data_IF_663345761291
#
_entry.id   IF_663345761291
#
_cell.length_a   1.000
_cell.length_b   1.000
_cell.length_c   1.000
_cell.angle_alpha   90.00
_cell.angle_beta   90.00
_cell.angle_gamma   90.00
#
_symmetry.space_group_name_H-M   'P 1'
#
loop_
_entity.id
_entity.type
_entity.pdbx_description
1 polymer ?
#
# COMPACT_ATOMS: atom_id res chain seq x y z
N UNK A 1 -7.13 26.33 -51.64
CA UNK A 1 -8.15 25.08 -51.60
C UNK A 1 -7.52 23.65 -51.31
N UNK A 2 -7.49 22.89 -50.13
CA UNK A 2 -6.79 21.66 -50.16
C UNK A 2 -7.33 21.34 -48.95
N UNK A 3 -8.09 20.38 -48.36
CA UNK A 3 -9.18 19.78 -47.53
C UNK A 3 -8.62 19.25 -46.31
N UNK A 4 -8.62 19.59 -44.93
CA UNK A 4 -8.86 19.28 -43.71
C UNK A 4 -9.19 18.00 -43.61
N UNK A 5 -8.53 16.94 -43.81
CA UNK A 5 -9.82 15.22 -43.32
C UNK A 5 -9.53 15.45 -41.75
N UNK A 6 -10.43 14.88 -41.55
CA UNK A 6 -10.65 14.88 -39.72
C UNK A 6 -10.55 13.10 -39.78
N UNK A 7 -10.18 12.65 -39.48
CA UNK A 7 -10.21 11.17 -38.52
C UNK A 7 -10.76 10.97 -37.42
N UNK A 8 -11.78 10.06 -37.98
CA UNK A 8 -12.57 9.81 -36.80
C UNK A 8 -12.21 9.04 -35.41
N UNK A 9 -12.40 8.98 -34.05
CA UNK A 9 -12.40 8.97 -32.90
C UNK A 9 -12.51 6.97 -33.07
N UNK A 10 -11.75 6.34 -33.06
CA UNK A 10 -11.96 4.86 -33.00
C UNK A 10 -11.64 4.10 -31.47
N UNK A 11 -12.91 3.83 -30.65
CA UNK A 11 -12.72 2.96 -29.07
C UNK A 11 -11.58 1.91 -29.23
N UNK A 12 -11.21 1.97 -28.33
CA UNK A 12 -9.98 0.72 -27.99
C UNK A 12 -11.06 -0.60 -27.98
N UNK A 13 -10.98 -1.35 -28.52
CA UNK A 13 -11.78 -2.68 -28.62
C UNK A 13 -10.92 -3.90 -27.90
N UNK A 14 -11.73 -3.44 -26.93
CA UNK A 14 -10.96 -5.36 -25.94
C UNK A 14 -10.49 -6.60 -26.78
N UNK A 15 -9.18 -6.39 -27.30
CA UNK A 15 -7.99 -7.17 -27.58
C UNK A 15 -7.74 -8.40 -27.09
N UNK A 16 -7.71 -9.64 -27.40
CA UNK A 16 -7.74 -10.81 -26.23
C UNK A 16 -6.05 -10.74 -25.24
N UNK A 17 -6.55 -11.21 -24.30
CA UNK A 17 -5.35 -10.91 -23.33
C UNK A 17 -4.16 -11.82 -23.91
N UNK A 18 -3.26 -10.46 -24.19
CA UNK A 18 -1.61 -10.77 -24.47
C UNK A 18 -1.30 -11.53 -23.31
N UNK A 19 -1.08 -12.77 -23.35
CA UNK A 19 -0.30 -13.26 -22.27
C UNK A 19 0.80 -12.13 -22.31
N UNK A 20 1.44 -12.47 -21.07
CA UNK A 20 2.66 -11.31 -20.81
C UNK A 20 3.78 -12.15 -21.62
N UNK A 21 4.81 -11.34 -22.31
CA UNK A 21 5.45 -12.09 -23.39
C UNK A 21 6.77 -12.68 -22.08
N UNK A 22 6.47 -12.99 -20.88
CA UNK A 22 7.70 -13.38 -19.71
C UNK A 22 6.22 -13.85 -18.98
N UNK A 23 6.50 -15.39 -18.66
CA UNK A 23 5.83 -16.17 -17.81
C UNK A 23 6.19 -15.70 -16.61
N UNK A 24 5.24 -15.47 -15.52
CA UNK A 24 5.25 -14.94 -13.85
C UNK A 24 6.62 -15.73 -13.16
N UNK A 25 6.75 -17.25 -13.56
CA UNK A 25 7.76 -18.28 -13.42
C UNK A 25 9.49 -17.88 -13.63
N UNK A 26 9.49 -16.94 -14.80
CA UNK A 26 10.96 -17.18 -15.22
C UNK A 26 11.19 -16.20 -14.52
N UNK A 27 10.48 -15.13 -13.66
CA UNK A 27 11.10 -14.35 -12.92
C UNK A 27 11.90 -15.10 -11.25
N UNK A 28 11.69 -16.47 -11.45
CA UNK A 28 11.87 -17.54 -10.28
C UNK A 28 12.88 -17.76 -10.58
N UNK A 29 12.93 -18.08 -12.13
CA UNK A 29 14.53 -18.60 -12.66
C UNK A 29 15.87 -17.65 -12.50
N UNK A 30 15.20 -16.56 -13.31
CA UNK A 30 16.54 -15.40 -13.17
C UNK A 30 15.97 -14.49 -12.61
N UNK A 31 16.77 -13.71 -11.39
CA UNK A 31 16.40 -12.93 -10.83
C UNK A 31 16.85 -11.35 -11.47
N UNK A 32 17.72 -11.75 -12.60
CA UNK A 32 18.38 -10.30 -13.16
C UNK A 32 16.91 -9.93 -14.13
N UNK A 33 15.84 -10.87 -14.53
CA UNK A 33 14.84 -10.50 -15.54
C UNK A 33 14.31 -9.39 -15.34
N UNK A 34 13.99 -9.67 -13.43
CA UNK A 34 12.71 -8.55 -12.82
C UNK A 34 13.60 -7.08 -12.86
N UNK A 35 14.96 -7.02 -12.64
CA UNK A 35 15.47 -5.71 -12.55
C UNK A 35 15.42 -5.18 -14.03
N UNK A 36 15.85 -6.00 -14.81
CA UNK A 36 15.77 -5.55 -16.58
C UNK A 36 14.68 -5.19 -16.90
N UNK A 37 13.58 -6.20 -16.83
CA UNK A 37 11.69 -5.41 -17.18
C UNK A 37 11.63 -4.26 -16.31
N UNK A 38 11.50 -3.90 -14.80
CA UNK A 38 11.71 -3.16 -14.44
C UNK A 38 12.20 -1.61 -15.01
N UNK A 39 13.19 -1.37 -15.35
CA UNK A 39 13.96 -0.29 -16.49
C UNK A 39 13.59 -0.13 -18.04
N UNK A 40 12.69 -0.80 -18.48
CA UNK A 40 12.07 -0.64 -19.50
C UNK A 40 11.07 0.67 -19.38
N UNK A 41 11.21 1.26 -20.41
CA UNK A 41 10.31 2.45 -20.78
C UNK A 41 8.89 2.10 -20.21
N UNK A 42 8.47 0.96 -21.00
CA UNK A 42 6.86 1.00 -20.97
C UNK A 42 6.61 -0.75 -21.07
N UNK A 43 7.07 -1.47 -19.15
CA UNK A 43 6.93 -2.33 -19.02
C UNK A 43 5.92 -3.20 -18.85
N UNK A 44 5.63 -4.54 -19.73
CA UNK A 44 4.39 -5.33 -20.19
C UNK A 44 4.45 -6.39 -19.41
N UNK A 45 4.18 -6.96 -18.52
CA UNK A 45 3.00 -5.97 -17.53
C UNK A 45 3.78 -5.14 -16.49
N UNK A 46 3.15 -3.82 -16.13
CA UNK A 46 3.27 -2.81 -15.38
C UNK A 46 3.73 -3.24 -14.09
N UNK A 47 4.54 -2.25 -13.35
CA UNK A 47 5.03 -3.24 -12.03
C UNK A 47 3.76 -3.44 -10.63
N UNK A 48 2.67 -2.49 -10.96
CA UNK A 48 1.19 -2.72 -10.25
C UNK A 48 1.30 -3.98 -10.52
N UNK A 49 0.91 -4.78 -12.02
CA UNK A 49 0.30 -5.67 -12.52
C UNK A 49 0.95 -6.93 -11.93
N UNK A 50 2.30 -6.97 -12.14
CA UNK A 50 3.37 -7.93 -11.55
C UNK A 50 3.07 -8.03 -10.25
N UNK A 51 3.52 -6.74 -9.26
CA UNK A 51 2.84 -7.01 -7.76
C UNK A 51 1.64 -7.97 -7.49
N UNK A 52 0.08 -7.38 -8.54
CA UNK A 52 -0.71 -8.48 -8.02
C UNK A 52 -0.58 -9.55 -9.02
N UNK A 53 -0.03 -10.00 -9.90
CA UNK A 53 0.23 -11.49 -10.27
C UNK A 53 0.75 -12.41 -9.25
N UNK A 54 2.07 -11.80 -8.84
CA UNK A 54 3.07 -12.81 -7.61
C UNK A 54 2.06 -12.67 -6.53
N UNK A 55 1.20 -11.79 -5.92
CA UNK A 55 0.59 -11.90 -5.16
C UNK A 55 -0.28 -13.15 -5.19
N UNK A 56 -1.45 -12.56 -6.52
CA UNK A 56 -2.57 -13.73 -6.62
C UNK A 56 -1.63 -15.07 -6.52
N UNK A 57 -0.90 -15.64 -7.41
CA UNK A 57 -0.28 -17.13 -7.61
C UNK A 57 0.20 -17.48 -5.91
N UNK A 58 0.89 -16.30 -5.60
CA UNK A 58 0.92 -16.76 -3.98
C UNK A 58 0.13 -17.50 -3.53
N UNK A 59 -1.42 -16.75 -3.13
CA UNK A 59 -2.67 -16.94 -2.82
C UNK A 59 -3.42 -18.53 -3.05
N UNK A 60 -2.94 -18.60 -4.85
CA UNK A 60 -3.76 -19.89 -5.38
C UNK A 60 -2.92 -21.19 -4.79
N UNK A 61 -1.77 -20.67 -4.89
CA UNK A 61 -0.83 -21.89 -4.31
C UNK A 61 -1.21 -22.11 -2.51
N UNK A 62 -0.96 -20.69 -1.51
CA UNK A 62 -1.30 -21.25 -0.53
C UNK A 62 -2.41 -21.59 -0.24
N UNK A 63 -3.66 -21.65 -0.63
CA UNK A 63 -4.98 -22.31 -0.42
C UNK A 63 -4.88 -23.48 -1.15
N UNK A 64 -3.94 -24.32 -2.15
CA UNK A 64 -3.87 -25.38 -2.42
C UNK A 64 -3.44 -26.77 -1.77
N UNK A 65 -2.98 -25.91 -0.22
CA UNK A 65 -2.18 -26.75 0.54
C UNK A 65 -3.68 -27.50 1.46
N UNK A 66 -4.26 -26.96 1.78
CA UNK A 66 -6.11 -27.43 2.20
C UNK A 66 -6.65 -28.52 1.53
N UNK A 67 -5.88 -30.08 1.94
CA UNK A 67 -7.01 -31.33 1.09
C UNK A 67 -8.34 -31.32 1.30
N UNK A 68 -8.76 -30.54 -0.14
CA UNK A 68 -10.28 -30.60 -0.59
C UNK A 68 -11.00 -32.45 -0.26
N UNK A 69 -10.99 -32.51 1.02
CA UNK A 69 -11.65 -33.75 1.02
C UNK A 69 -13.36 -33.54 0.75
N UNK A 70 -14.00 -33.51 -0.65
CA UNK A 70 -15.23 -34.10 -1.02
C UNK A 70 -15.73 -33.90 -2.49
N UNK A 71 -14.66 -34.82 -3.52
CA UNK A 71 -14.98 -35.31 -4.30
C UNK A 71 -15.66 -36.95 -4.48
N UNK A 72 -16.71 -37.67 -4.26
CA UNK A 72 -16.73 -38.63 -4.80
C UNK A 72 -18.72 -39.07 -4.18
N UNK A 73 -19.67 -38.65 -5.21
CA UNK A 73 -20.66 -39.58 -5.65
C UNK A 73 -21.81 -39.74 -4.31
N UNK A 74 -22.57 -38.87 -4.26
CA UNK A 74 -24.35 -39.65 -4.35
C UNK A 74 -24.45 -40.78 -4.79
N UNK A 75 -24.72 -41.87 -4.07
CA UNK A 75 -25.81 -43.04 -3.83
C UNK A 75 -25.84 -43.46 -3.22
N UNK A 76 -27.15 -43.80 -2.62
CA UNK A 76 -28.07 -44.75 -1.47
C UNK A 76 -27.70 -45.19 -0.37
N UNK A 77 -28.19 -45.22 0.79
CA UNK A 77 -28.32 -46.03 1.76
C UNK A 77 -28.63 -45.82 3.20
N UNK A 78 -29.58 -45.29 3.95
CA UNK A 78 -29.96 -45.99 5.26
C UNK A 78 -29.25 -46.25 6.51
N UNK A 79 -29.92 -45.54 7.39
CA UNK A 79 -29.45 -45.84 9.19
C UNK A 79 -28.72 -46.49 9.35
N UNK A 80 -28.02 -45.95 10.94
CA UNK A 80 -28.39 -46.04 12.10
C UNK A 80 -27.30 -45.03 12.70
N UNK A 81 -28.12 -44.89 14.34
CA UNK A 81 -27.69 -44.36 15.80
C UNK A 81 -25.83 -44.81 16.04
N UNK A 82 -25.52 -43.94 16.66
CA UNK A 82 -24.52 -44.24 17.45
C UNK A 82 -23.75 -42.86 18.21
N UNK A 83 -23.74 -42.38 18.93
CA UNK A 83 -22.84 -41.61 19.80
C UNK A 83 -21.76 -42.48 20.03
N UNK A 84 -20.31 -41.82 19.65
CA UNK A 84 -19.15 -41.75 20.26
C UNK A 84 -18.60 -40.80 20.10
N UNK A 85 -17.82 -39.79 21.64
CA UNK A 85 -16.61 -39.00 21.72
C UNK A 85 -15.59 -40.29 21.29
N UNK A 86 -14.66 -39.36 20.10
CA UNK A 86 -13.50 -39.87 20.01
C UNK A 86 -12.48 -38.61 19.90
N UNK A 87 -11.14 -38.52 20.57
CA UNK A 87 -10.19 -37.66 20.77
C UNK A 87 -9.66 -37.14 19.51
N UNK A 88 -9.39 -36.24 18.92
CA UNK A 88 -8.91 -34.77 18.05
C UNK A 88 -7.09 -35.16 18.51
N UNK A 89 -6.34 -35.99 18.65
CA UNK A 89 -5.08 -36.02 19.05
C UNK A 89 -4.52 -36.61 17.35
N UNK A 90 -3.61 -35.65 16.88
CA UNK A 90 -2.75 -36.07 16.11
C UNK A 90 -2.70 -36.39 14.45
N UNK A 91 -3.46 -35.66 13.87
CA UNK A 91 -3.03 -35.51 12.85
C UNK A 91 -1.21 -35.30 12.20
N UNK A 92 -0.85 -35.71 11.60
CA UNK A 92 0.22 -35.00 11.24
C UNK A 92 0.14 -33.73 9.97
N UNK A 93 0.17 -32.64 10.12
CA UNK A 93 -0.10 -31.72 8.99
C UNK A 93 1.32 -31.96 8.18
N UNK A 94 0.84 -33.01 6.82
CA UNK A 94 1.91 -32.84 6.12
C UNK A 94 1.96 -31.53 5.19
N UNK A 95 2.70 -30.36 5.64
CA UNK A 95 3.76 -29.25 5.01
C UNK A 95 4.83 -29.38 4.17
N UNK A 96 4.34 -29.98 2.77
CA UNK A 96 5.26 -30.48 1.82
C UNK A 96 6.17 -29.24 1.68
N UNK A 97 7.40 -28.84 2.05
CA UNK A 97 8.41 -28.50 2.58
C UNK A 97 8.68 -27.42 1.18
N UNK A 98 8.68 -28.14 -0.07
CA UNK A 98 8.78 -27.14 -1.25
C UNK A 98 7.61 -26.07 -1.50
N UNK A 99 6.46 -26.05 -1.10
CA UNK A 99 5.26 -25.37 -1.30
C UNK A 99 5.52 -24.04 -0.75
N UNK A 100 5.41 -24.03 0.32
CA UNK A 100 5.75 -22.91 1.15
C UNK A 100 7.40 -21.76 0.57
N UNK A 101 8.57 -22.38 0.83
CA UNK A 101 9.09 -21.97 -0.30
C UNK A 101 8.60 -20.80 -1.84
N UNK A 102 7.95 -21.69 -2.20
CA UNK A 102 7.71 -20.77 -3.90
C UNK A 102 6.92 -19.66 -3.36
N UNK A 103 5.38 -20.17 -2.15
CA UNK A 103 4.57 -19.13 -1.64
C UNK A 103 5.67 -17.72 -1.46
N UNK A 104 6.41 -18.22 -0.51
CA UNK A 104 7.67 -16.97 0.11
C UNK A 104 8.59 -16.26 -1.22
N UNK A 105 8.66 -16.75 -1.86
CA UNK A 105 9.70 -16.52 -3.46
C UNK A 105 8.92 -15.26 -4.10
N UNK A 106 7.16 -15.92 -4.26
CA UNK A 106 6.17 -14.67 -5.20
C UNK A 106 6.25 -13.65 -4.08
N UNK A 107 5.92 -13.57 -2.80
CA UNK A 107 5.83 -12.43 -1.81
C UNK A 107 7.05 -11.60 -1.90
N UNK A 108 8.54 -12.14 -1.80
CA UNK A 108 9.99 -11.32 -2.07
C UNK A 108 9.86 -10.89 -3.63
N UNK A 109 9.44 -11.50 -4.70
CA UNK A 109 9.23 -10.22 -6.03
C UNK A 109 8.36 -9.43 -5.43
N UNK A 110 7.19 -9.68 -5.40
CA UNK A 110 6.24 -8.52 -5.01
C UNK A 110 7.18 -7.18 -4.37
N UNK A 111 7.58 -7.78 -2.97
CA UNK A 111 8.12 -7.00 -2.47
C UNK A 111 9.76 -6.00 -2.87
N UNK A 112 10.16 -6.71 -3.90
CA UNK A 112 11.23 -6.20 -5.30
C UNK A 112 10.52 -5.62 -6.14
N UNK A 113 9.73 -5.63 -6.22
CA UNK A 113 8.96 -4.43 -7.25
C UNK A 113 8.51 -3.36 -6.72
N UNK A 114 7.97 -3.26 -5.35
CA UNK A 114 7.22 -2.47 -4.66
C UNK A 114 8.63 -1.30 -4.06
N UNK A 115 9.93 -2.29 -3.90
CA UNK A 115 10.78 -1.16 -3.91
C UNK A 115 11.99 -0.55 -4.79
N UNK A 116 11.90 -1.45 -5.46
CA UNK A 116 11.59 -0.60 -6.95
C UNK A 116 10.51 0.34 -7.61
N UNK A 117 9.19 0.69 -6.87
CA UNK A 117 8.47 1.64 -6.67
C UNK A 117 8.58 2.62 -5.59
N UNK A 118 9.58 2.31 -4.92
CA UNK A 118 10.68 3.66 -3.95
C UNK A 118 9.65 3.38 -2.50
N UNK A 119 8.65 2.36 -2.73
CA UNK A 119 7.37 2.11 -1.16
C UNK A 119 6.75 3.68 -1.36
N UNK A 120 6.24 4.15 -2.67
CA UNK A 120 5.44 5.61 -3.06
C UNK A 120 3.72 4.81 -2.65
N UNK A 121 2.91 5.35 -1.84
CA UNK A 121 1.96 4.87 -1.28
C UNK A 121 1.00 5.57 -2.20
N UNK A 122 1.19 6.52 -2.77
CA UNK A 122 0.06 6.94 -3.85
C UNK A 122 0.33 6.30 -5.13
N UNK A 123 1.35 5.72 -5.61
CA UNK A 123 1.86 4.96 -6.87
C UNK A 123 1.13 3.54 -6.37
N UNK A 124 1.45 2.73 -5.21
CA UNK A 124 0.94 1.98 -5.02
C UNK A 124 -0.90 1.89 -4.80
N UNK A 125 -1.32 2.68 -4.14
CA UNK A 125 -2.65 2.62 -3.87
C UNK A 125 -3.35 2.75 -5.14
N UNK A 126 -2.58 3.59 -6.46
CA UNK A 126 -3.58 3.38 -7.34
C UNK A 126 -3.51 2.42 -8.73
N UNK A 127 -2.32 1.90 -8.34
CA UNK A 127 -2.19 0.38 -9.24
C UNK A 127 -2.69 -0.94 -8.70
N UNK A 128 -2.96 -0.78 -7.13
CA UNK A 128 -3.06 -2.16 -6.33
C UNK A 128 -4.84 -2.40 -6.13
N UNK A 129 -5.31 -3.44 -6.05
CA UNK A 129 -6.14 -3.19 -5.05
C UNK A 129 -6.10 -2.97 -3.53
N UNK A 130 -6.94 -2.58 -2.57
CA UNK A 130 -6.54 -2.21 -1.23
C UNK A 130 -6.49 -3.32 -0.19
N UNK A 131 -6.64 -4.77 -0.74
CA UNK A 131 -6.49 -5.81 0.04
C UNK A 131 -5.39 -6.10 -0.72
N UNK A 132 -4.87 -6.15 -1.60
CA UNK A 132 -3.54 -6.42 -1.88
C UNK A 132 -1.85 -5.64 -1.65
N UNK A 133 -2.62 -4.14 -1.87
CA UNK A 133 -1.46 -3.05 -1.24
C UNK A 133 -1.85 -3.40 1.01
N UNK A 134 -2.40 -3.74 1.48
CA UNK A 134 -3.10 -4.51 3.05
C UNK A 134 -2.07 -5.36 2.90
N UNK A 135 -1.77 -6.53 2.11
CA UNK A 135 -1.32 -7.75 2.31
C UNK A 135 0.35 -7.62 2.23
N UNK A 136 0.70 -6.84 1.09
CA UNK A 136 2.28 -6.26 0.39
C UNK A 136 2.75 -5.60 1.59
N UNK A 137 2.31 -4.31 2.43
CA UNK A 137 2.83 -4.03 3.71
C UNK A 137 2.85 -4.66 4.50
N UNK A 138 1.73 -5.55 5.14
CA UNK A 138 2.10 -6.54 6.30
C UNK A 138 3.25 -7.83 5.94
N UNK A 139 3.35 -8.03 4.17
CA UNK A 139 4.23 -9.39 4.15
C UNK A 139 5.90 -8.05 4.52
N UNK A 140 5.93 -6.77 4.24
CA UNK A 140 7.13 -5.98 4.21
C UNK A 140 7.55 -6.12 5.82
N UNK A 141 6.08 -5.78 7.03
CA UNK A 141 6.70 -5.98 8.09
C UNK A 141 6.96 -7.10 8.60
N UNK A 142 6.18 -8.27 8.20
CA UNK A 142 6.85 -9.73 8.02
C UNK A 142 8.60 -9.75 7.93
N UNK A 143 8.75 -9.39 6.89
CA UNK A 143 10.38 -9.82 6.52
C UNK A 143 11.23 -9.30 7.37
N UNK A 144 10.70 -7.39 8.03
CA UNK A 144 11.89 -6.25 8.21
C UNK A 144 11.31 -6.77 9.98
N UNK A 145 10.61 -6.77 10.50
CA UNK A 145 10.46 -7.69 12.20
C UNK A 145 10.74 -8.89 12.41
N UNK A 146 10.34 -9.61 11.69
CA UNK A 146 10.48 -11.46 11.68
C UNK A 146 9.13 -12.09 12.47
N UNK A 147 8.70 -13.18 11.61
CA UNK A 147 7.55 -13.50 11.77
C UNK A 147 6.53 -13.55 13.18
N UNK A 148 7.33 -13.76 14.35
CA UNK A 148 6.66 -13.78 15.16
C UNK A 148 6.19 -12.72 15.57
N UNK A 149 6.12 -11.16 15.37
CA UNK A 149 6.20 -9.80 15.64
C UNK A 149 4.39 -9.27 14.97
N UNK A 150 4.19 -10.14 13.86
CA UNK A 150 3.42 -9.25 13.41
C UNK A 150 1.74 -9.03 13.71
N UNK A 151 1.69 -9.88 14.78
CA UNK A 151 0.19 -9.76 15.56
C UNK A 151 0.30 -8.52 16.26
N UNK A 152 1.52 -8.13 16.56
CA UNK A 152 1.74 -6.99 17.07
C UNK A 152 1.94 -5.63 16.29
N UNK A 153 1.75 -5.50 15.35
CA UNK A 153 1.25 -4.42 14.17
C UNK A 153 0.50 -3.26 14.77
N UNK A 154 -0.50 -3.57 15.66
CA UNK A 154 -1.37 -2.54 15.59
C UNK A 154 -1.46 -2.72 17.29
N UNK A 155 -0.29 -2.57 18.08
CA UNK A 155 0.09 -2.21 19.22
C UNK A 155 0.94 -1.26 19.31
N UNK A 156 1.01 -0.13 19.87
CA UNK A 156 2.10 0.84 19.76
C UNK A 156 3.28 0.23 20.25
N UNK A 157 4.43 0.16 19.41
CA UNK A 157 5.58 -0.28 19.54
C UNK A 157 6.87 0.71 20.49
N UNK A 158 7.61 0.27 20.46
CA UNK A 158 9.01 0.98 21.12
C UNK A 158 9.95 1.29 19.55
N UNK A 159 10.08 2.21 19.12
CA UNK A 159 10.72 2.24 17.99
C UNK A 159 12.04 2.27 17.97
N UNK A 160 12.71 2.95 19.10
CA UNK A 160 14.06 2.66 19.36
C UNK A 160 14.47 2.01 19.87
N UNK A 161 13.94 0.42 20.14
CA UNK A 161 14.52 -0.99 19.90
C UNK A 161 14.43 -1.56 19.04
N UNK A 162 14.06 -1.13 17.92
CA UNK A 162 13.69 -1.61 16.81
C UNK A 162 15.19 -1.16 15.44
N UNK A 163 14.98 -2.43 14.42
CA UNK A 163 15.70 -1.87 13.47
C UNK A 163 15.52 -0.74 12.56
N UNK A 164 16.18 -0.13 12.21
CA UNK A 164 15.59 0.92 11.00
C UNK A 164 14.48 0.95 9.85
N UNK A 165 14.81 -0.60 9.86
CA UNK A 165 13.92 -1.50 8.27
C UNK A 165 12.89 -1.68 8.96
N UNK A 166 12.92 -2.11 9.87
CA UNK A 166 11.93 -2.62 10.64
C UNK A 166 10.82 -1.09 11.59
N UNK A 167 11.32 -0.19 11.86
CA UNK A 167 10.87 1.13 11.95
C UNK A 167 9.68 1.48 11.03
N UNK A 168 10.70 1.80 9.39
CA UNK A 168 10.36 1.93 8.78
C UNK A 168 9.03 1.51 7.74
N UNK A 169 9.53 -0.15 8.26
CA UNK A 169 8.28 -1.34 7.31
C UNK A 169 6.90 -0.39 8.18
N UNK A 170 7.30 -0.54 9.63
CA UNK A 170 6.11 -0.35 10.36
C UNK A 170 5.36 0.92 10.59
N UNK A 171 6.11 2.08 9.95
CA UNK A 171 5.52 3.57 9.90
C UNK A 171 4.71 3.74 8.72
N UNK A 172 5.22 2.95 7.63
CA UNK A 172 4.81 2.68 5.77
C UNK A 172 3.35 2.14 6.39
N UNK A 173 3.35 1.12 7.23
CA UNK A 173 1.75 0.43 7.30
C UNK A 173 0.98 1.15 7.68
N UNK A 174 1.22 2.08 9.11
CA UNK A 174 0.36 2.87 9.86
C UNK A 174 0.35 4.02 9.17
N UNK A 175 0.97 4.32 8.43
CA UNK A 175 1.11 5.76 7.46
C UNK A 175 0.03 5.15 5.88
N UNK A 176 0.16 4.35 5.37
CA UNK A 176 -1.31 3.63 5.02
C UNK A 176 -2.60 3.80 5.00
N UNK A 177 -2.58 2.90 6.29
CA UNK A 177 -3.70 3.43 7.29
C UNK A 177 -4.27 4.41 7.70
N UNK A 178 -3.79 5.24 7.96
CA UNK A 178 -4.25 6.40 8.07
C UNK A 178 -4.66 7.13 6.59
N UNK A 179 -3.75 7.05 5.22
CA UNK A 179 -3.90 7.41 4.56
C UNK A 179 -6.06 6.96 3.80
N UNK A 180 -5.49 5.74 3.88
CA UNK A 180 -6.65 4.60 3.54
C UNK A 180 -7.89 5.31 4.03
N UNK A 181 -8.28 5.68 5.23
CA UNK A 181 -9.11 5.96 5.98
C UNK A 181 -9.82 7.49 5.51
N UNK A 182 -8.49 8.70 5.79
CA UNK A 182 -8.77 9.92 4.95
C UNK A 182 -9.03 9.87 3.57
N UNK A 183 -8.67 9.24 2.45
CA UNK A 183 -8.88 8.77 1.06
C UNK A 183 -10.85 8.05 1.05
N UNK A 184 -11.35 7.31 1.96
CA UNK A 184 -12.39 6.54 1.75
C UNK A 184 -13.50 7.68 2.04
N UNK A 185 -13.12 8.78 2.86
CA UNK A 185 -14.27 10.13 3.12
C UNK A 185 -14.15 10.41 1.67
N UNK A 186 -13.78 11.00 0.92
CA UNK A 186 -13.85 11.37 -0.94
C UNK A 186 -14.69 10.75 -1.86
N UNK A 187 -15.51 11.09 -2.38
CA UNK A 187 -16.70 10.67 -3.00
C UNK A 187 -15.82 10.19 -4.22
N UNK A 188 -15.93 8.67 -3.94
CA UNK A 188 -15.01 8.04 -5.54
C UNK A 188 -16.38 7.88 -6.65
N UNK A 189 -15.92 8.33 -7.37
CA UNK A 189 -16.52 8.66 -8.71
C UNK A 189 -17.26 6.97 -9.00
N UNK A 190 -18.68 6.96 -9.26
CA UNK A 190 -19.52 5.51 -9.80
C UNK A 190 -18.93 4.87 -10.77
N UNK A 191 -18.24 3.96 -10.64
CA UNK A 191 -18.18 3.13 -11.68
C UNK A 191 -19.09 2.79 -12.57
N UNK A 192 -18.91 3.34 -14.04
CA UNK A 192 -19.94 3.16 -15.00
C UNK A 192 -20.34 1.70 -15.15
N UNK A 193 -21.13 0.82 -14.32
CA UNK A 193 -21.86 -0.11 -14.40
C UNK A 193 -21.97 -0.31 -16.07
N UNK A 194 -21.49 -1.83 -17.13
CA UNK A 194 -21.70 -1.57 -18.27
C UNK A 194 -23.08 -2.39 -17.97
N UNK A 195 -23.81 -2.15 -19.13
CA UNK A 195 -25.61 -2.06 -18.90
C UNK A 195 -25.56 -3.67 -19.23
N UNK A 196 -24.16 -4.73 -19.67
CA UNK A 196 -24.28 -5.85 -20.28
C UNK A 196 -23.96 -6.33 -19.08
N UNK A 197 -25.12 -6.89 -18.46
CA UNK A 197 -24.94 -8.21 -17.10
C UNK A 197 -24.60 -9.29 -17.00
N UNK A 198 -23.44 -9.58 -17.12
CA UNK A 198 -22.60 -11.10 -17.67
C UNK A 198 -22.58 -11.70 -16.01
N UNK A 199 -23.23 -12.54 -16.09
CA UNK A 199 -23.78 -13.43 -14.83
C UNK A 199 -22.64 -14.09 -14.11
N UNK A 200 -22.38 -13.74 -13.00
CA UNK A 200 -20.82 -13.93 -12.71
C UNK A 200 -20.05 -13.03 -12.39
N UNK A 201 -19.98 -12.14 -13.33
CA UNK A 201 -18.86 -10.92 -13.28
C UNK A 201 -19.60 -10.01 -11.90
N UNK A 202 -20.95 -9.61 -12.16
CA UNK A 202 -21.57 -8.65 -11.39
C UNK A 202 -21.42 -9.11 -9.77
N UNK A 203 -21.58 -10.26 -9.39
CA UNK A 203 -21.31 -11.02 -7.87
C UNK A 203 -20.05 -10.66 -7.53
N UNK A 204 -19.39 -11.20 -8.22
CA UNK A 204 -17.80 -10.49 -8.06
C UNK A 204 -17.19 -9.17 -7.74
N UNK A 205 -17.93 -8.20 -8.24
CA UNK A 205 -17.61 -7.10 -8.15
C UNK A 205 -18.30 -6.00 -6.86
N UNK A 206 -19.30 -7.11 -6.60
CA UNK A 206 -19.93 -6.82 -5.26
C UNK A 206 -19.60 -7.34 -3.99
N UNK A 207 -18.63 -8.95 -4.23
CA UNK A 207 -17.97 -9.45 -3.53
C UNK A 207 -16.58 -8.45 -3.13
N UNK A 208 -16.23 -7.88 -4.23
CA UNK A 208 -14.73 -7.20 -3.96
C UNK A 208 -14.96 -5.71 -3.22
N UNK A 209 -15.78 -5.32 -3.56
CA UNK A 209 -16.51 -4.12 -2.54
C UNK A 209 -17.07 -4.35 -1.23
N UNK A 210 -17.68 -4.94 -0.79
CA UNK A 210 -17.62 -5.71 0.29
C UNK A 210 -16.58 -5.82 1.08
N UNK A 211 -15.69 -6.45 0.85
CA UNK A 211 -14.15 -6.91 1.05
C UNK A 211 -13.21 -5.55 1.33
N UNK A 212 -13.83 -4.30 0.84
CA UNK A 212 -13.39 -3.69 0.35
C UNK A 212 -13.98 -2.45 2.07
N UNK A 213 -15.10 -2.15 1.95
CA UNK A 213 -15.76 -1.57 2.95
C UNK A 213 -15.18 -2.54 4.53
N UNK A 214 -15.20 -3.76 4.40
CA UNK A 214 -14.88 -4.52 5.76
C UNK A 214 -13.69 -3.71 5.97
N UNK A 215 -12.72 -4.28 5.36
CA UNK A 215 -11.33 -3.31 5.63
C UNK A 215 -10.98 -2.50 5.60
N UNK A 216 -11.44 -1.41 5.28
CA UNK A 216 -11.93 -0.19 5.88
C UNK A 216 -12.25 0.13 7.09
N UNK A 217 -13.67 -0.58 7.43
CA UNK A 217 -14.08 -0.88 9.20
C UNK A 217 -13.16 -0.95 9.65
N UNK A 218 -12.18 -1.84 9.66
CA UNK A 218 -11.25 -2.68 10.43
C UNK A 218 -10.18 -1.51 11.20
N UNK A 219 -9.58 -1.03 9.61
CA UNK A 219 -8.81 0.16 9.68
C UNK A 219 -9.20 1.64 10.43
N UNK A 220 -10.78 2.20 10.48
CA UNK A 220 -11.43 3.06 11.11
C UNK A 220 -11.69 2.34 12.61
N UNK A 221 -11.62 0.78 13.35
CA UNK A 221 -11.44 0.49 14.39
C UNK A 221 -10.12 0.83 15.10
N UNK A 222 -8.95 0.08 14.75
CA UNK A 222 -7.92 0.51 14.54
C UNK A 222 -7.04 1.91 14.53
N UNK A 223 -7.71 2.81 14.20
CA UNK A 223 -6.75 4.38 13.63
C UNK A 223 -6.01 4.86 14.73
N UNK A 224 -6.80 4.45 16.25
CA UNK A 224 -5.93 5.30 16.85
C UNK A 224 -4.89 4.75 17.45
N UNK A 225 -4.50 3.53 17.29
CA UNK A 225 -3.79 2.95 17.31
C UNK A 225 -2.23 2.71 16.62
N UNK A 226 -2.88 3.56 14.72
CA UNK A 226 -2.10 3.90 14.21
C UNK A 226 -1.75 5.39 14.20
N UNK A 227 -2.88 6.51 14.83
CA UNK A 227 -2.03 7.56 15.31
C UNK A 227 -1.12 7.89 16.26
N UNK A 228 -1.12 6.88 17.24
CA UNK A 228 -0.44 6.68 18.60
C UNK A 228 1.26 5.93 18.18
N UNK A 229 1.44 4.96 17.14
CA UNK A 229 2.18 4.33 16.92
C UNK A 229 3.05 5.72 16.10
N UNK A 230 2.33 6.33 15.31
CA UNK A 230 3.27 7.63 14.12
C UNK A 230 3.45 8.76 14.83
N UNK A 231 2.62 9.07 16.15
CA UNK A 231 3.81 10.19 16.97
C UNK A 231 4.56 9.18 17.57
N UNK A 232 4.29 8.08 18.48
CA UNK A 232 5.40 7.70 19.17
C UNK A 232 7.02 7.22 18.04
N UNK A 233 6.61 7.42 16.77
CA UNK A 233 7.75 6.72 15.74
C UNK A 233 8.22 8.07 15.47
N UNK A 234 7.33 9.35 15.28
CA UNK A 234 8.12 10.74 15.43
C UNK A 234 9.04 11.12 16.42
N UNK A 235 8.63 10.55 17.71
CA UNK A 235 9.70 11.13 18.89
C UNK A 235 10.52 10.23 18.83
N UNK A 236 11.26 9.10 17.96
CA UNK A 236 12.56 8.84 18.01
C UNK A 236 13.48 9.14 17.42
N UNK A 237 13.06 10.03 16.59
CA UNK A 237 14.25 11.50 15.78
C UNK A 237 15.61 10.30 15.38
N UNK A 238 15.21 9.65 15.09
CA UNK A 238 16.75 8.76 14.66
C UNK A 238 16.45 8.72 13.02
N UNK A 239 17.97 8.94 12.01
CA UNK A 239 17.53 8.23 10.45
C UNK A 239 17.71 6.78 10.30
N UNK A 240 17.09 6.37 9.24
CA UNK A 240 16.14 5.15 9.06
C UNK A 240 17.15 4.94 7.75
N UNK A 241 16.58 3.66 7.32
CA UNK A 241 16.73 2.37 6.20
C UNK A 241 15.93 2.07 5.63
N UNK A 242 15.52 2.43 4.32
CA UNK A 242 14.78 2.00 3.44
C UNK A 242 15.28 0.48 2.90
N UNK A 243 14.35 -0.28 2.87
CA UNK A 243 14.64 -1.81 2.02
C UNK A 243 15.01 -1.40 0.23
N UNK A 244 15.93 -1.71 -0.20
CA UNK A 244 16.01 -1.70 -1.98
C UNK A 244 15.65 -2.68 -2.28
N UNK A 245 15.84 -3.08 -3.60
CA UNK A 245 15.34 -4.50 -4.42
C UNK A 245 15.91 -5.42 -3.93
N UNK A 246 17.53 -5.34 -3.66
CA UNK A 246 18.77 -5.85 -3.34
C UNK A 246 18.65 -6.50 -1.71
N UNK A 247 17.78 -5.78 -0.91
CA UNK A 247 17.60 -6.36 0.68
C UNK A 247 16.52 -7.61 0.49
N UNK A 248 16.05 -8.00 -0.83
CA UNK A 248 15.18 -8.98 -0.70
C UNK A 248 15.76 -10.45 -1.86
N UNK A 249 16.15 -10.82 -1.13
CA UNK A 249 16.68 -12.31 -2.02
C UNK A 249 16.05 -13.19 -1.52
N UNK A 250 15.85 -13.99 -3.21
CA UNK A 250 15.11 -15.01 -3.26
C UNK A 250 15.51 -16.48 -2.27
N UNK A 251 15.06 -17.26 -1.75
CA UNK A 251 15.66 -18.24 -0.91
C UNK A 251 16.14 -19.46 -1.88
N UNK A 252 17.19 -19.78 -2.02
CA UNK A 252 18.00 -20.99 -3.02
C UNK A 252 18.10 -21.80 -2.21
N UNK A 253 18.46 -23.62 -2.38
CA UNK A 253 19.01 -24.71 -1.64
C UNK A 253 20.26 -23.81 -1.52
N UNK A 254 21.18 -23.26 -1.42
CA UNK A 254 22.80 -22.96 -1.44
C UNK A 254 22.79 -21.71 -1.14
N UNK A 255 21.85 -20.76 -1.18
CA UNK A 255 22.64 -19.19 -0.90
C UNK A 255 22.17 -19.02 1.02
N UNK A 256 23.32 -19.22 1.43
CA UNK A 256 23.59 -18.84 3.02
C UNK A 256 22.92 -17.65 3.26
N UNK A 257 22.05 -16.88 4.45
CA UNK A 257 21.42 -15.92 4.47
C UNK A 257 22.22 -14.95 4.28
N UNK A 258 21.41 -14.01 3.43
CA UNK A 258 22.64 -12.43 3.59
C UNK A 258 23.14 -11.75 4.51
N UNK A 259 24.60 -12.12 4.30
CA UNK A 259 25.53 -11.09 5.42
C UNK A 259 25.15 -9.71 5.36
N UNK A 260 24.67 -8.85 5.91
CA UNK A 260 24.55 -7.36 6.52
C UNK A 260 23.51 -7.04 5.15
N UNK A 261 22.52 -7.44 5.40
CA UNK A 261 21.02 -7.22 4.59
C UNK A 261 21.04 -5.44 4.91
N UNK A 262 21.33 -5.06 5.74
CA UNK A 262 21.63 -3.40 5.93
C UNK A 262 22.22 -2.69 5.45
N UNK A 263 23.40 -3.27 4.37
CA UNK A 263 24.41 -2.80 3.45
C UNK A 263 23.25 -2.76 1.83
N UNK A 264 22.24 -2.87 1.62
CA UNK A 264 21.53 -3.03 0.38
C UNK A 264 19.86 -2.35 0.90
N UNK A 265 19.97 -1.20 2.13
CA UNK A 265 19.14 -0.04 2.17
C UNK A 265 19.98 1.13 1.55
N UNK A 266 18.47 2.19 1.39
CA UNK A 266 18.95 3.57 1.21
C UNK A 266 18.82 4.59 2.71
N UNK A 267 19.91 5.04 2.95
CA UNK A 267 19.79 5.81 4.24
C UNK A 267 18.87 7.00 4.10
N UNK A 268 17.60 7.62 5.25
CA UNK A 268 17.05 8.26 5.05
C UNK A 268 17.26 9.28 6.05
N UNK A 269 17.51 10.44 5.49
CA UNK A 269 17.81 11.74 6.93
C UNK A 269 16.50 11.68 7.93
N UNK A 270 16.55 11.81 9.12
CA UNK A 270 15.59 12.22 10.45
C UNK A 270 14.58 13.53 9.58
N UNK A 271 14.72 14.20 8.83
CA UNK A 271 13.94 15.42 8.63
C UNK A 271 13.08 14.64 7.02
N UNK A 272 13.57 13.53 6.48
CA UNK A 272 12.85 13.15 5.36
C UNK A 272 11.66 12.61 6.05
N UNK A 273 11.62 11.80 6.94
CA UNK A 273 10.58 10.93 7.25
C UNK A 273 9.44 11.76 8.49
N UNK A 274 10.15 12.87 8.97
CA UNK A 274 9.43 13.75 9.85
C UNK A 274 8.57 14.79 8.91
N UNK A 275 8.81 14.99 7.59
CA UNK A 275 8.25 15.79 6.78
C UNK A 275 7.12 14.63 6.20
N UNK A 276 7.00 13.42 6.31
CA UNK A 276 6.10 12.57 5.31
C UNK A 276 5.34 11.96 6.40
N UNK A 277 5.65 11.88 7.64
CA UNK A 277 4.31 10.99 8.83
C UNK A 277 3.83 12.43 9.32
N UNK A 278 5.05 13.49 9.63
CA UNK A 278 4.18 14.80 10.09
C UNK A 278 3.02 15.53 9.14
N UNK A 279 3.14 15.18 7.63
CA UNK A 279 2.17 15.48 6.82
C UNK A 279 1.36 14.50 6.47
N UNK A 280 1.41 13.28 6.83
CA UNK A 280 0.12 12.41 7.28
C UNK A 280 -0.81 12.38 8.06
N UNK A 281 -0.32 12.96 9.19
CA UNK A 281 -0.80 13.64 10.28
C UNK A 281 -1.86 14.37 10.18
N UNK A 282 -1.13 15.81 9.77
CA UNK A 282 -1.77 16.83 9.30
C UNK A 282 -2.72 16.73 9.15
N UNK A 283 -2.48 15.76 8.03
CA UNK A 283 -4.05 15.37 7.03
C UNK A 283 -5.23 14.94 7.44
N UNK A 284 -5.04 13.72 8.54
CA UNK A 284 -5.66 12.88 9.32
C UNK A 284 -6.33 14.31 10.14
N UNK A 285 -5.62 14.72 10.87
CA UNK A 285 -6.51 15.83 12.02
C UNK A 285 -7.08 16.50 11.16
N UNK A 286 -6.51 17.12 10.16
CA UNK A 286 -7.25 18.18 9.06
C UNK A 286 -8.69 17.87 8.56
N UNK A 287 -8.68 16.18 8.39
CA UNK A 287 -9.77 15.86 8.17
C UNK A 287 -10.98 15.64 9.24
N UNK A 288 -10.66 15.30 10.63
CA UNK A 288 -11.07 15.19 11.89
C UNK A 288 -11.75 16.80 12.35
N UNK A 289 -11.29 17.93 11.43
CA UNK A 289 -11.44 19.16 11.69
C UNK A 289 -11.07 19.61 13.22
N UNK A 290 -9.64 18.79 13.57
CA UNK A 290 -8.54 19.19 14.67
C UNK A 290 -7.76 20.26 14.34
N UNK A 291 -8.33 21.49 13.58
CA UNK A 291 -7.31 22.39 13.11
C UNK A 291 -6.12 22.93 13.72
N UNK A 292 -6.22 22.84 15.20
CA UNK A 292 -5.08 23.38 16.04
C UNK A 292 -3.69 22.45 15.96
N UNK A 293 -4.28 21.05 15.73
CA UNK A 293 -3.55 19.26 15.67
C UNK A 293 -2.65 19.29 14.23
N UNK A 294 -3.52 19.63 13.19
CA UNK A 294 -3.39 19.80 12.03
C UNK A 294 -2.34 20.56 11.62
N UNK A 295 -2.46 21.81 12.10
CA UNK A 295 -1.55 23.01 11.99
C UNK A 295 -0.18 22.68 12.58
N UNK A 296 -0.03 22.09 13.79
CA UNK A 296 1.01 21.83 14.20
C UNK A 296 1.76 20.62 13.74
N UNK A 297 1.38 19.58 13.21
CA UNK A 297 1.87 18.88 12.03
C UNK A 297 2.01 19.44 10.69
N UNK A 298 1.17 20.50 10.25
CA UNK A 298 2.07 20.64 8.87
C UNK A 298 3.30 21.59 8.96
N UNK A 299 3.48 22.26 10.41
CA UNK A 299 4.39 23.32 10.97
C UNK A 299 5.59 22.29 10.85
N UNK A 300 5.52 21.13 11.60
CA UNK A 300 6.74 20.54 11.80
C UNK A 300 6.69 19.49 10.25
N UNK A 301 5.65 19.88 8.97
CA UNK A 301 6.45 19.64 7.88
C UNK A 301 7.13 20.03 7.40
N UNK A 302 6.53 21.61 7.05
CA UNK A 302 7.12 22.78 6.56
C UNK A 302 8.77 23.09 7.09
N UNK A 303 9.04 23.09 8.29
CA UNK A 303 10.14 22.98 9.02
C UNK A 303 11.50 21.75 8.79
N UNK A 304 10.90 20.82 8.49
CA UNK A 304 11.64 19.25 8.27
C UNK A 304 11.98 18.93 6.80
N UNK A 305 11.17 20.06 5.88
CA UNK A 305 10.92 19.81 4.67
C UNK A 305 12.31 19.50 3.77
N UNK A 306 12.79 18.36 3.51
CA UNK A 306 14.05 17.99 2.40
C UNK A 306 12.89 17.82 1.02
N UNK A 307 12.91 18.81 -0.13
CA UNK A 307 13.03 18.96 -1.20
C UNK A 307 14.08 17.91 -1.80
N UNK A 308 12.96 16.92 -2.82
CA UNK A 308 13.39 16.08 -3.65
C UNK A 308 14.56 15.25 -3.08
N UNK A 309 14.08 14.88 -1.49
CA UNK A 309 14.27 13.68 -0.37
C UNK A 309 13.99 12.58 -0.73
N UNK A 310 14.99 11.16 -1.05
CA UNK A 310 14.70 9.52 -1.61
C UNK A 310 13.48 9.18 -1.28
N UNK A 311 12.87 9.43 0.01
CA UNK A 311 11.55 9.32 0.24
C UNK A 311 10.56 10.17 0.38
N UNK A 312 10.65 11.64 0.60
CA UNK A 312 10.28 12.50 0.21
C UNK A 312 8.86 13.23 -0.89
N UNK A 313 7.62 12.61 -0.58
CA UNK A 313 6.64 12.92 -1.49
C UNK A 313 5.55 14.27 -1.61
N UNK A 314 5.72 14.83 -0.38
CA UNK A 314 5.05 16.12 -0.07
C UNK A 314 5.07 16.97 -0.75
N UNK A 315 3.34 17.40 -1.31
CA UNK A 315 3.68 18.77 -2.58
C UNK A 315 3.45 19.67 -1.63
N UNK A 316 4.53 20.82 -1.96
CA UNK A 316 4.79 21.92 -1.29
C UNK A 316 3.58 23.04 -1.55
N UNK A 317 3.00 23.22 -2.31
CA UNK A 317 1.78 23.80 -3.04
C UNK A 317 0.43 22.99 -2.18
N UNK A 318 0.45 22.08 -2.17
CA UNK A 318 -0.40 21.82 -1.21
C UNK A 318 -0.56 21.27 0.58
N UNK A 319 0.75 21.80 1.08
CA UNK A 319 1.37 21.74 2.19
C UNK A 319 0.93 23.48 2.51
N UNK A 320 1.45 24.37 1.80
CA UNK A 320 1.17 25.78 1.63
C UNK A 320 -0.68 26.02 1.80
N UNK A 321 -1.28 25.15 1.16
CA UNK A 321 -2.58 25.53 1.33
C UNK A 321 -3.25 25.01 2.35
N UNK A 322 -2.73 23.68 3.50
CA UNK A 322 -2.90 23.14 4.06
C UNK A 322 -3.08 24.46 5.61
N UNK A 323 -1.55 24.69 5.29
CA UNK A 323 -1.25 26.00 6.52
C UNK A 323 -2.10 27.16 6.71
N UNK A 324 -1.99 27.27 4.96
CA UNK A 324 -3.27 28.93 5.55
C UNK A 324 -4.54 28.54 5.43
N UNK A 325 -5.16 27.39 5.51
CA UNK A 325 -6.52 26.85 5.61
C UNK A 325 -6.04 27.00 6.97
N UNK A 326 -5.62 26.05 7.64
CA UNK A 326 -5.71 25.95 9.67
C UNK A 326 -5.54 27.33 9.91
N UNK A 327 -4.58 28.33 9.36
CA UNK A 327 -4.34 29.53 9.77
C UNK A 327 -5.81 30.04 10.04
N UNK A 328 -6.35 30.39 8.89
CA UNK A 328 -7.63 31.08 8.85
C UNK A 328 -8.70 30.78 9.94
N UNK A 329 -8.69 29.09 9.89
CA UNK A 329 -9.96 28.00 10.62
C UNK A 329 -9.89 28.51 12.25
N UNK A 330 -8.30 28.29 12.77
CA UNK A 330 -7.86 29.34 14.16
C UNK A 330 -7.84 30.68 14.32
N UNK A 331 -8.23 31.14 13.05
CA UNK A 331 -8.29 33.59 13.12
C UNK A 331 -6.57 33.60 13.28
N UNK A 332 -5.95 32.88 13.60
CA UNK A 332 -3.89 33.53 13.35
C UNK A 332 -4.00 34.51 12.54
N UNK A 333 -3.02 35.32 12.78
CA UNK A 333 -2.85 37.06 12.56
C UNK A 333 -1.81 36.63 11.38
N UNK A 334 -2.24 36.19 10.07
CA UNK A 334 -1.08 36.35 8.96
C UNK A 334 -0.37 37.42 8.96
N UNK A 335 1.01 36.87 9.05
CA UNK A 335 2.69 37.83 9.07
C UNK A 335 2.45 38.40 7.72
N UNK A 336 2.46 39.55 7.86
CA UNK A 336 2.34 40.81 6.36
C UNK A 336 3.34 40.00 5.43
N UNK A 337 3.62 39.23 5.27
CA UNK A 337 4.70 39.15 4.06
C UNK A 337 3.90 37.15 3.33
N UNK A 338 2.70 37.11 3.30
CA UNK A 338 2.24 35.72 2.84
C UNK A 338 1.40 36.83 1.41
N UNK A 339 1.01 36.71 0.72
CA UNK A 339 0.17 36.70 -0.34
C UNK A 339 -1.02 36.29 -0.14
N UNK A 340 -2.05 36.99 -0.24
CA UNK A 340 -3.27 37.59 -0.25
C UNK A 340 -3.50 35.77 -0.24
N UNK A 341 -5.29 34.95 0.15
CA UNK A 341 -5.66 33.64 -0.22
C UNK A 341 -6.57 34.00 -1.30
N UNK A 342 -6.68 32.85 -2.30
CA UNK A 342 -7.53 32.48 -3.35
C UNK A 342 -9.07 33.40 -2.97
N UNK A 343 -9.40 33.41 -1.86
CA UNK A 343 -10.49 33.75 -1.99
C UNK A 343 -10.47 35.75 -1.02
N UNK A 344 -9.78 36.18 -0.48
CA UNK A 344 -9.23 37.44 -0.63
C UNK A 344 -8.75 38.06 -1.65
N UNK A 345 -8.32 37.60 -2.44
CA UNK A 345 -7.60 38.00 -3.78
C UNK A 345 -8.82 38.02 -4.88
N UNK A 346 -10.17 37.18 -5.02
CA UNK A 346 -11.25 37.13 -5.33
C UNK A 346 -11.92 38.55 -4.68
N UNK A 347 -12.25 38.30 -3.43
CA UNK A 347 -13.00 39.80 -2.53
C UNK A 347 -12.16 41.11 -3.33
N UNK A 348 -10.70 41.30 -2.81
CA UNK A 348 -9.89 42.22 -3.44
C UNK A 348 -10.50 42.77 -5.01
N UNK A 349 -10.51 41.60 -5.87
CA UNK A 349 -10.70 41.56 -7.41
C UNK A 349 -12.34 42.04 -7.55
N UNK A 350 -12.91 41.73 -6.87
CA UNK A 350 -14.46 42.22 -6.70
C UNK A 350 -14.54 43.95 -6.07
N UNK A 351 -13.83 44.01 -5.49
CA UNK A 351 -13.29 45.65 -4.67
C UNK A 351 -12.69 46.49 -5.85
N UNK A 352 -12.07 45.83 -6.75
CA UNK A 352 -11.78 46.38 -8.19
C UNK A 352 -12.32 46.34 -9.26
N UNK A 353 -13.19 45.88 -9.15
CA UNK A 353 -14.02 45.80 -10.49
C UNK A 353 -13.84 44.66 -11.60
N UNK A 354 -12.82 43.52 -10.94
CA UNK A 354 -12.52 42.88 -11.57
C UNK A 354 -11.29 43.23 -12.37
N UNK A 355 -10.83 44.17 -12.32
CA UNK A 355 -9.48 44.67 -12.77
C UNK A 355 -7.86 43.75 -12.61
#
# INVERSE_FOLDING_TARGET
MSECVMSSSGRPSMGPITLPAVAWFEFLLDESLLEKHLKELNPDPTPGQMIVHFMQQAETHSNAALPTHNKTNSELSNNHTGSVDIKSEDIPEIKLPGFNKKVKALKILALKVAAFLQWDLEVLSKSLPLTMTQTLLLELVRTCVGSGSIEKVNTVQDYDNLSDEAAFSMQLFHRWSIETVVMDTFPNRPQKTSFVSVPGVQETMFTLAGINESLVRLLKDQIKSSVENLQTFLQSCRNLKVPTLSYFSIPTENTDPLENLSEHCVNISVNEFKTQVSYSLGMYFFHLEEYSEAYEMFKITEESFVPRGYYCRVNDEHLRGYLVACRNMLSVSLPSSYTLSHFERAEESKTKNYE
#
